data_IF_371016896082
#
_entry.id   IF_371016896082
#
_cell.length_a   1.000
_cell.length_b   1.000
_cell.length_c   1.000
_cell.angle_alpha   90.00
_cell.angle_beta   90.00
_cell.angle_gamma   90.00
#
_symmetry.space_group_name_H-M   'P 1'
#
loop_
_entity.id
_entity.type
_entity.pdbx_description
1 polymer ?
#
# COMPACT_ATOMS: atom_id res chain seq x y z
N UNK A 1 9.03 11.94 5.67
CA UNK A 1 8.09 12.81 6.01
C UNK A 1 7.44 12.53 4.83
N UNK A 2 7.24 12.75 3.90
CA UNK A 2 6.84 12.43 2.53
C UNK A 2 5.81 11.50 2.68
N UNK A 3 6.00 10.22 2.99
CA UNK A 3 4.92 8.84 2.61
C UNK A 3 4.29 9.22 3.83
N UNK A 4 4.61 9.37 5.19
CA UNK A 4 3.76 9.67 6.55
C UNK A 4 2.64 10.97 6.69
N UNK A 5 2.77 12.35 5.68
CA UNK A 5 1.82 13.08 5.07
C UNK A 5 0.83 12.47 4.10
N UNK A 6 1.01 11.19 2.86
CA UNK A 6 0.32 11.11 2.29
C UNK A 6 -0.67 10.18 3.32
N UNK A 7 0.45 9.30 4.35
CA UNK A 7 -0.90 8.24 4.63
C UNK A 7 -1.72 8.91 5.35
N UNK A 8 -1.51 10.19 6.10
CA UNK A 8 -2.38 10.94 6.71
C UNK A 8 -3.37 11.25 6.27
N UNK A 9 -2.89 11.97 4.81
CA UNK A 9 -4.09 12.21 3.61
C UNK A 9 -5.26 11.23 3.29
N UNK A 10 -4.77 10.15 3.21
CA UNK A 10 -5.31 8.98 2.42
C UNK A 10 -6.28 8.55 3.91
N UNK A 11 -5.72 8.35 4.92
CA UNK A 11 -6.57 8.05 6.44
C UNK A 11 -7.34 9.04 6.12
N UNK A 12 -7.75 10.04 6.20
CA UNK A 12 -8.77 11.08 6.43
C UNK A 12 -9.92 10.82 5.31
N UNK A 13 -9.35 11.03 4.09
CA UNK A 13 -10.22 10.23 3.07
C UNK A 13 -10.73 9.00 3.12
N UNK A 14 -10.17 8.13 3.51
CA UNK A 14 -10.83 6.48 3.37
C UNK A 14 -11.36 6.21 4.70
N UNK A 15 -10.92 6.46 5.91
CA UNK A 15 -11.39 6.11 6.89
C UNK A 15 -10.46 5.07 6.92
N UNK A 16 -11.03 4.50 8.05
CA UNK A 16 -10.68 3.19 9.12
C UNK A 16 -11.83 2.44 8.82
N UNK A 17 -12.00 0.79 8.30
CA UNK A 17 -10.43 -0.07 8.24
C UNK A 17 -10.09 0.51 6.89
N UNK A 18 -10.11 0.99 6.14
CA UNK A 18 -9.91 1.13 4.47
C UNK A 18 -8.56 1.70 4.30
N UNK A 19 -8.13 2.47 5.44
CA UNK A 19 -6.49 2.77 5.36
C UNK A 19 -5.61 1.57 5.44
N UNK A 20 -5.80 0.85 6.63
CA UNK A 20 -4.88 -0.49 6.88
C UNK A 20 -4.86 -1.08 5.67
N UNK A 21 -5.99 -1.29 5.01
CA UNK A 21 -6.20 -2.55 3.64
C UNK A 21 -5.15 -1.55 2.57
N UNK A 22 -5.30 0.12 2.43
CA UNK A 22 -4.76 0.67 1.32
C UNK A 22 -3.06 0.44 1.78
N UNK A 23 -2.28 0.62 2.97
CA UNK A 23 -1.14 0.99 3.57
C UNK A 23 -0.36 -0.76 3.29
N UNK A 24 -1.13 -1.77 3.35
CA UNK A 24 -0.93 -3.20 3.46
C UNK A 24 -0.59 -3.75 1.87
N UNK A 25 -1.85 -3.17 1.15
CA UNK A 25 -1.74 -3.35 -0.25
C UNK A 25 -0.16 -2.73 -0.70
N UNK A 26 -0.11 -1.41 0.07
CA UNK A 26 1.18 -0.84 -0.64
C UNK A 26 2.25 -1.86 -0.15
N UNK A 27 2.87 -2.35 0.90
CA UNK A 27 3.33 -3.07 1.58
C UNK A 27 3.54 -4.20 0.50
N UNK A 28 2.59 -4.92 0.13
CA UNK A 28 2.74 -6.17 -0.52
C UNK A 28 3.11 -6.02 -1.92
N UNK A 29 2.71 -5.11 -2.75
CA UNK A 29 3.22 -4.59 -4.11
C UNK A 29 4.68 -4.01 -3.77
N UNK A 30 5.33 -3.57 -2.60
CA UNK A 30 6.49 -2.67 -2.76
C UNK A 30 7.53 -4.07 -2.83
N UNK A 31 7.26 -5.48 -1.41
CA UNK A 31 8.01 -6.32 -1.58
C UNK A 31 8.00 -6.89 -3.10
N UNK A 32 6.51 -7.30 -3.53
CA UNK A 32 6.61 -8.06 -4.73
C UNK A 32 7.71 -7.72 -6.28
N UNK A 33 7.04 -6.07 -6.28
CA UNK A 33 7.29 -5.74 -7.31
C UNK A 33 9.35 -5.03 -6.99
N UNK A 34 9.31 -4.58 -6.06
CA UNK A 34 10.12 -4.27 -5.70
C UNK A 34 11.26 -5.01 -5.30
N UNK A 35 10.97 -6.14 -4.76
CA UNK A 35 11.82 -7.12 -4.60
C UNK A 35 12.39 -7.83 -5.79
N UNK A 36 11.37 -8.11 -6.47
CA UNK A 36 11.86 -8.45 -8.10
C UNK A 36 12.21 -7.43 -8.59
N UNK A 37 12.08 -6.55 -8.51
CA UNK A 37 12.89 -5.81 -9.25
C UNK A 37 14.49 -5.16 -8.73
N UNK A 38 15.04 -5.35 -7.22
CA UNK A 38 16.20 -5.48 -6.80
C UNK A 38 16.76 -6.32 -7.59
N UNK A 39 16.47 -7.94 -7.23
CA UNK A 39 17.23 -9.13 -7.68
C UNK A 39 17.31 -9.11 -9.27
N UNK A 40 16.13 -8.89 -10.18
CA UNK A 40 16.69 -8.49 -11.18
C UNK A 40 17.44 -7.64 -11.83
N UNK A 41 17.86 -6.48 -11.40
CA UNK A 41 19.14 -5.71 -11.23
C UNK A 41 19.83 -5.72 -10.37
N UNK A 42 20.53 -7.23 -9.71
CA UNK A 42 21.31 -7.78 -8.96
C UNK A 42 21.51 -5.89 -7.87
N UNK A 43 20.41 -5.45 -7.86
CA UNK A 43 21.17 -4.19 -6.46
C UNK A 43 21.11 -4.68 -5.14
N UNK A 44 22.07 -4.13 -3.99
CA UNK A 44 21.40 -4.37 -2.90
C UNK A 44 20.09 -4.08 -2.28
N UNK A 45 19.81 -4.83 -1.00
CA UNK A 45 18.57 -4.16 -0.51
C UNK A 45 18.75 -3.08 0.11
N UNK A 46 19.87 -2.64 0.39
CA UNK A 46 20.64 -1.47 0.48
C UNK A 46 20.01 -0.10 -0.18
N UNK A 47 19.83 -0.43 -1.48
CA UNK A 47 19.01 0.48 -2.48
C UNK A 47 17.91 0.70 -1.89
N UNK A 48 17.27 2.26 -1.28
CA UNK A 48 16.19 2.89 -1.03
C UNK A 48 14.68 2.49 -2.06
N UNK A 49 14.26 1.49 -2.33
CA UNK A 49 12.56 2.00 -2.98
C UNK A 49 11.47 2.55 -2.17
N UNK A 50 11.62 3.54 -3.32
CA UNK A 50 10.13 4.73 -2.84
C UNK A 50 8.83 4.00 -2.88
N UNK A 51 8.25 4.06 -1.24
CA UNK A 51 7.56 3.75 -1.13
C UNK A 51 6.20 4.30 -1.24
N UNK A 52 6.22 5.32 -1.89
CA UNK A 52 4.82 6.48 -2.45
C UNK A 52 4.56 6.05 -3.14
N UNK A 53 5.36 5.52 -4.52
CA UNK A 53 4.16 4.95 -5.73
C UNK A 53 3.20 3.80 -5.31
N UNK A 54 4.15 2.66 -4.28
CA UNK A 54 3.48 1.98 -4.23
C UNK A 54 2.29 1.68 -3.11
N UNK A 55 2.28 3.13 -2.39
CA UNK A 55 1.25 3.34 -1.44
C UNK A 55 -0.18 4.01 -2.66
N UNK A 56 0.10 4.77 -3.47
CA UNK A 56 -0.57 5.64 -4.44
C UNK A 56 -1.06 4.62 -4.96
N UNK A 57 -0.75 3.31 -5.17
CA UNK A 57 -0.95 2.03 -5.91
C UNK A 57 -2.17 1.40 -5.01
N UNK A 58 -1.69 1.31 -3.86
CA UNK A 58 -2.74 0.51 -2.80
C UNK A 58 -3.65 1.52 -2.52
N UNK A 59 -3.48 2.78 -2.19
CA UNK A 59 -4.15 3.75 -2.33
C UNK A 59 -5.73 3.32 -3.24
N UNK A 60 -5.18 3.49 -4.33
CA UNK A 60 -6.20 3.18 -6.23
C UNK A 60 -6.98 1.74 -5.74
N UNK A 61 -5.84 0.86 -5.14
CA UNK A 61 -6.70 -0.35 -5.18
C UNK A 61 -8.09 -0.32 -4.47
N UNK A 62 -7.78 0.21 -2.89
CA UNK A 62 -8.77 0.44 -2.59
C UNK A 62 -9.85 1.34 -2.31
N UNK A 63 -9.56 2.12 -3.25
CA UNK A 63 -10.79 3.20 -3.63
C UNK A 63 -11.59 2.46 -4.65
N UNK A 64 -11.02 1.70 -5.54
CA UNK A 64 -12.14 1.08 -6.44
C UNK A 64 -12.34 -0.25 -6.21
N UNK A 65 -12.01 -1.24 -4.75
CA UNK A 65 -12.41 -2.38 -4.17
C UNK A 65 -12.92 -2.14 -2.91
N UNK A 66 -13.09 -0.91 -2.28
CA UNK A 66 -13.46 -0.53 -1.04
C UNK A 66 -14.84 -1.50 -0.37
N UNK A 67 -15.59 -1.38 -1.31
CA UNK A 67 -17.20 -2.46 -0.96
C UNK A 67 -16.60 -4.03 -0.68
N UNK A 68 -15.56 -4.81 -1.14
CA UNK A 68 -15.55 -6.39 -1.22
C UNK A 68 -14.55 -5.91 -0.06
N UNK A 69 -13.48 -5.07 0.15
CA UNK A 69 -12.70 -4.88 1.57
C UNK A 69 -13.54 -5.00 2.81
N UNK A 70 -14.69 -3.91 2.78
CA UNK A 70 -15.40 -4.02 4.00
C UNK A 70 -16.00 -5.45 4.15
N UNK A 71 -16.73 -6.08 3.05
CA UNK A 71 -17.15 -7.27 3.18
C UNK A 71 -16.40 -8.30 3.52
N UNK A 72 -15.60 -8.49 3.05
CA UNK A 72 -14.23 -9.40 3.93
C UNK A 72 -13.64 -9.00 5.19
N UNK A 73 -14.11 -7.91 5.58
CA UNK A 73 -13.77 -7.39 6.99
C UNK A 73 -14.70 -7.63 7.88
N UNK A 74 -15.79 -7.65 7.49
CA UNK A 74 -17.09 -7.87 8.69
C UNK A 74 -17.06 -9.60 8.37
N UNK A 75 -16.48 -10.28 7.46
CA UNK A 75 -16.92 -11.92 7.31
C UNK A 75 -15.53 -11.76 8.08
N UNK A 76 -14.54 -11.90 8.24
CA UNK A 76 -12.92 -12.13 9.37
C UNK A 76 -13.31 -11.61 10.58
N UNK A 77 -14.23 -10.36 11.00
CA UNK A 77 -14.43 -9.93 12.47
C UNK A 77 -15.82 -10.20 12.66
#
# INVERSE_FOLDING_TARGET
LGDVKFVTALGLYLGMPRILGAVFLASLLGILIGGLWLKLTKKSLKNPIPFGPFLAAGALIMILFQEQFLELYNFIF
#
